data_IF_179195238297
#
_entry.id   IF_179195238297
#
_cell.length_a   1.000
_cell.length_b   1.000
_cell.length_c   1.000
_cell.angle_alpha   90.00
_cell.angle_beta   90.00
_cell.angle_gamma   90.00
#
_symmetry.space_group_name_H-M   'P 1'
#
loop_
_entity.id
_entity.type
_entity.pdbx_description
1 polymer ?
#
# COMPACT_ATOMS: atom_id res chain seq x y z
N UNK A 1 -9.12 -1.79 -2.99
CA UNK A 1 -8.33 -0.83 -1.85
C UNK A 1 -8.79 0.54 -1.37
N UNK A 2 -9.90 0.62 -1.55
CA UNK A 2 -10.81 1.66 -0.97
C UNK A 2 -11.36 1.35 0.32
N UNK A 3 -11.17 0.17 1.13
CA UNK A 3 -11.36 -0.13 2.79
C UNK A 3 -9.57 0.66 3.15
N UNK A 4 -8.60 -0.06 2.38
CA UNK A 4 -7.16 0.44 3.00
C UNK A 4 -6.77 1.95 2.78
N UNK A 5 -7.17 2.64 1.60
CA UNK A 5 -7.29 4.00 0.87
C UNK A 5 -7.66 4.96 2.58
N UNK A 6 -8.82 4.27 2.88
CA UNK A 6 -9.73 4.95 3.64
C UNK A 6 -9.73 4.90 5.47
N UNK A 7 -8.58 4.27 5.49
CA UNK A 7 -8.87 3.35 6.97
C UNK A 7 -9.87 3.15 7.53
N UNK A 8 -10.38 1.80 6.63
CA UNK A 8 -11.90 0.76 6.96
C UNK A 8 -12.63 1.51 7.25
N UNK A 9 -12.76 3.43 6.90
CA UNK A 9 -13.91 3.55 7.35
C UNK A 9 -14.73 3.09 5.82
N UNK A 10 -16.03 3.22 6.24
CA UNK A 10 -16.81 2.96 5.81
C UNK A 10 -17.05 2.22 4.19
N UNK A 11 -16.10 1.12 4.23
CA UNK A 11 -15.95 0.37 3.64
C UNK A 11 -15.96 -1.19 4.00
N UNK A 12 -15.91 -2.23 3.30
CA UNK A 12 -15.69 -3.68 4.01
C UNK A 12 -14.91 -4.45 2.75
N UNK A 13 -14.00 -5.52 3.09
CA UNK A 13 -13.42 -6.07 2.73
C UNK A 13 -13.83 -7.40 2.06
N UNK A 14 -14.15 -7.52 0.47
CA UNK A 14 -14.47 -9.06 0.08
C UNK A 14 -14.59 -9.91 0.81
N UNK A 15 -15.30 -10.53 1.08
CA UNK A 15 -15.25 -11.85 1.80
C UNK A 15 -15.07 -12.79 0.52
N UNK A 16 -13.65 -13.83 1.40
CA UNK A 16 -12.68 -15.03 0.56
C UNK A 16 -13.67 -15.91 -0.14
N UNK A 17 -15.01 -16.07 0.23
CA UNK A 17 -16.06 -16.82 -0.42
C UNK A 17 -16.67 -16.50 -1.37
N UNK A 18 -16.57 -14.83 -1.04
CA UNK A 18 -17.38 -14.11 -2.48
C UNK A 18 -16.42 -13.73 -3.00
N UNK A 19 -14.74 -13.27 -3.14
CA UNK A 19 -13.92 -13.90 -4.07
C UNK A 19 -13.73 -15.01 -5.11
N UNK A 20 -13.92 -16.38 -3.82
CA UNK A 20 -13.26 -17.03 -4.69
C UNK A 20 -14.85 -17.76 -5.41
N UNK A 21 -16.03 -17.16 -5.52
CA UNK A 21 -16.64 -17.58 -6.43
C UNK A 21 -17.01 -16.82 -7.47
N UNK A 22 -16.90 -15.44 -7.02
CA UNK A 22 -16.49 -14.36 -8.41
C UNK A 22 -15.41 -14.77 -9.24
N UNK A 23 -14.28 -15.18 -9.22
CA UNK A 23 -13.20 -14.94 -9.75
C UNK A 23 -12.87 -16.44 -10.61
N UNK A 24 -13.27 -17.71 -9.96
CA UNK A 24 -13.52 -18.93 -10.54
C UNK A 24 -14.62 -18.86 -11.81
N UNK A 25 -15.74 -18.66 -11.76
CA UNK A 25 -16.92 -17.92 -12.40
C UNK A 25 -15.85 -17.21 -14.13
N UNK A 26 -15.61 -16.16 -13.00
CA UNK A 26 -14.70 -15.30 -14.15
C UNK A 26 -13.69 -15.73 -15.21
N UNK A 27 -12.62 -16.85 -14.26
CA UNK A 27 -11.74 -17.54 -14.79
C UNK A 27 -12.35 -18.69 -15.85
N UNK A 28 -13.10 -19.76 -15.43
CA UNK A 28 -13.66 -20.09 -16.20
C UNK A 28 -14.65 -20.06 -17.94
N UNK A 29 -15.38 -18.75 -17.14
CA UNK A 29 -16.42 -18.03 -18.75
C UNK A 29 -14.87 -17.74 -19.63
N UNK A 30 -13.84 -17.48 -19.01
CA UNK A 30 -12.65 -16.95 -20.15
C UNK A 30 -11.79 -17.46 -20.67
N UNK A 31 -11.56 -19.11 -20.02
CA UNK A 31 -10.78 -20.16 -20.21
C UNK A 31 -11.67 -21.16 -21.44
N UNK A 32 -13.17 -20.92 -21.16
CA UNK A 32 -13.69 -21.69 -22.53
C UNK A 32 -13.17 -21.82 -23.52
N UNK A 33 -13.66 -22.88 -24.77
CA UNK A 33 -13.04 -23.14 -25.78
C UNK A 33 -11.72 -23.16 -25.93
N UNK A 34 -11.07 -23.35 -24.42
CA UNK A 34 -9.51 -23.84 -24.86
C UNK A 34 -9.07 -22.27 -24.44
N UNK A 35 -9.06 -21.27 -24.58
CA UNK A 35 -8.66 -20.44 -24.47
C UNK A 35 -7.03 -19.95 -23.38
N UNK A 36 -6.09 -19.56 -23.75
CA UNK A 36 -5.31 -19.57 -23.31
C UNK A 36 -4.51 -18.39 -22.58
N UNK A 37 -3.97 -18.32 -21.26
CA UNK A 37 -3.93 -16.82 -20.29
C UNK A 37 -2.88 -16.79 -19.67
N UNK A 38 -2.67 -15.91 -19.02
CA UNK A 38 -1.74 -15.84 -18.21
C UNK A 38 -2.70 -15.07 -16.67
N UNK A 39 -2.37 -15.47 -15.77
CA UNK A 39 -2.57 -14.31 -14.45
C UNK A 39 -1.75 -14.11 -13.39
N UNK A 40 -2.20 -13.50 -12.25
CA UNK A 40 -0.94 -12.88 -11.63
C UNK A 40 -1.77 -12.82 -10.31
N UNK A 41 -1.23 -13.08 -9.37
CA UNK A 41 -1.67 -12.86 -7.77
C UNK A 41 -1.44 -11.64 -7.79
N UNK A 42 -1.88 -10.75 -6.25
CA UNK A 42 -2.26 -9.40 -5.84
C UNK A 42 -0.90 -9.26 -5.51
N UNK A 43 -0.41 -8.48 -5.48
CA UNK A 43 1.03 -7.34 -4.80
C UNK A 43 0.68 -7.20 -3.44
N UNK A 44 1.95 -7.02 -2.60
CA UNK A 44 2.07 -6.25 -1.30
C UNK A 44 0.61 -4.86 -1.40
N UNK A 45 -0.16 -4.68 -0.96
CA UNK A 45 -0.45 -3.41 -1.30
C UNK A 45 0.11 -2.71 -0.20
N UNK A 46 0.09 -2.71 0.93
CA UNK A 46 0.82 -1.96 1.67
C UNK A 46 1.74 -1.70 1.88
N UNK A 47 2.89 -2.07 1.07
CA UNK A 47 3.88 -1.25 0.47
C UNK A 47 4.54 -0.35 -0.16
N UNK A 48 3.23 -0.20 -0.68
CA UNK A 48 3.19 0.89 -1.65
C UNK A 48 3.20 2.38 -0.82
N UNK A 49 4.18 3.56 -1.51
CA UNK A 49 4.40 4.55 -0.87
C UNK A 49 3.33 5.38 -0.24
N UNK A 50 1.64 5.44 -0.57
CA UNK A 50 1.01 5.73 -0.40
C UNK A 50 0.62 5.24 1.58
N UNK A 51 1.22 3.84 1.91
CA UNK A 51 1.02 3.46 3.02
C UNK A 51 2.04 3.82 4.01
N UNK A 52 3.46 3.73 3.48
CA UNK A 52 4.57 3.57 4.35
C UNK A 52 5.57 5.13 3.83
N UNK A 53 5.01 6.26 3.45
CA UNK A 53 5.91 7.52 2.99
C UNK A 53 5.50 8.27 4.55
N UNK A 54 5.06 8.13 5.41
CA UNK A 54 4.07 9.13 6.55
C UNK A 54 4.80 8.16 7.81
N UNK A 55 6.05 7.93 7.90
CA UNK A 55 6.82 7.84 9.70
C UNK A 55 6.16 7.72 11.19
N UNK A 56 5.75 6.63 11.50
CA UNK A 56 4.77 6.84 12.98
C UNK A 56 5.43 7.90 13.77
N UNK A 57 6.75 8.53 13.80
CA UNK A 57 7.21 9.51 14.17
C UNK A 57 7.05 11.06 13.45
N UNK A 58 6.23 10.78 13.06
CA UNK A 58 6.29 11.85 11.58
C UNK A 58 5.51 13.21 12.55
N UNK A 59 5.17 13.21 13.25
CA UNK A 59 4.85 14.31 14.14
C UNK A 59 6.19 15.12 14.62
N UNK A 60 6.84 16.20 13.92
CA UNK A 60 7.71 17.53 13.94
C UNK A 60 7.31 18.52 14.88
N UNK A 61 7.94 19.09 15.84
CA UNK A 61 7.60 20.06 16.98
C UNK A 61 8.80 20.78 16.82
N UNK A 62 7.91 22.28 17.00
CA UNK A 62 9.30 23.01 17.43
C UNK A 62 9.85 23.57 18.98
N UNK A 63 10.57 23.68 19.10
CA UNK A 63 10.52 23.83 21.18
C UNK A 63 9.95 24.59 21.55
N UNK A 64 9.15 25.94 21.05
CA UNK A 64 7.66 26.66 20.90
C UNK A 64 6.47 25.73 21.31
N UNK A 65 6.24 24.66 20.36
CA UNK A 65 5.25 23.95 19.80
C UNK A 65 5.14 22.64 20.96
N UNK A 66 6.60 22.77 21.29
CA UNK A 66 6.58 21.52 22.26
C UNK A 66 6.22 22.08 23.81
N UNK A 67 6.66 22.91 24.63
CA UNK A 67 6.72 23.77 25.67
C UNK A 67 5.21 23.91 25.40
N UNK A 68 4.47 24.73 24.19
CA UNK A 68 2.73 25.05 24.47
C UNK A 68 2.23 23.94 25.02
N UNK A 69 2.51 22.42 23.93
CA UNK A 69 1.65 21.49 24.02
C UNK A 69 1.91 20.56 25.27
N UNK A 70 3.13 20.79 26.08
CA UNK A 70 3.16 19.96 27.28
C UNK A 70 2.27 20.75 28.50
N UNK A 71 2.14 22.31 28.13
CA UNK A 71 1.55 22.83 29.14
C UNK A 71 -0.21 22.57 28.94
N UNK A 72 -0.38 22.54 27.80
CA UNK A 72 -1.97 22.20 27.56
C UNK A 72 -2.06 20.46 27.69
N UNK A 73 -1.32 19.76 27.77
CA UNK A 73 -1.42 18.18 28.55
C UNK A 73 -1.83 18.10 29.61
N UNK A 74 -0.94 19.45 30.41
CA UNK A 74 -0.90 19.24 31.73
C UNK A 74 -2.51 20.32 32.46
N UNK A 75 -2.60 21.16 31.78
CA UNK A 75 -3.99 21.26 31.64
C UNK A 75 -5.12 20.42 31.44
N UNK A 76 -5.21 19.79 30.58
CA UNK A 76 -6.27 19.18 30.29
C UNK A 76 -5.77 17.71 31.02
N UNK A 77 -5.17 17.44 31.91
CA UNK A 77 -4.90 16.49 33.07
C UNK A 77 -4.23 14.96 31.89
N UNK A 78 -4.06 15.20 31.43
CA UNK A 78 -3.68 13.64 29.81
C UNK A 78 -2.12 14.08 30.09
N UNK A 79 -0.96 12.26 30.70
CA UNK A 79 0.30 12.22 30.49
C UNK A 79 0.09 11.76 29.40
N UNK A 80 0.25 13.06 28.29
CA UNK A 80 1.75 13.27 27.32
C UNK A 80 2.92 14.06 27.85
N UNK A 81 3.81 13.93 26.59
CA UNK A 81 5.07 14.48 26.71
C UNK A 81 5.49 14.27 25.45
N UNK A 82 5.53 15.34 24.85
CA UNK A 82 5.91 15.95 23.58
C UNK A 82 7.32 16.63 23.95
N UNK A 83 8.49 16.17 23.16
CA UNK A 83 9.58 16.43 22.37
C UNK A 83 9.68 17.22 21.22
N UNK A 84 11.28 17.92 21.27
CA UNK A 84 11.47 18.80 20.18
C UNK A 84 11.69 17.91 19.32
N UNK A 85 11.50 18.01 18.16
CA UNK A 85 11.80 17.87 16.95
C UNK A 85 10.56 16.06 16.94
N UNK A 86 10.92 15.20 16.53
CA UNK A 86 10.08 13.52 16.24
C UNK A 86 9.41 13.28 17.39
N UNK A 87 7.80 12.92 17.31
CA UNK A 87 7.08 12.84 18.27
C UNK A 87 5.99 11.24 17.48
N UNK A 88 5.10 10.77 18.52
CA UNK A 88 4.28 9.69 17.74
C UNK A 88 3.40 11.06 17.50
N UNK A 89 2.67 10.16 16.43
CA UNK A 89 0.99 10.63 16.43
C UNK A 89 -0.50 9.93 17.40
N UNK A 90 -0.90 11.25 17.60
CA UNK A 90 -2.06 10.64 18.18
C UNK A 90 -3.11 10.76 17.34
N UNK A 91 -3.69 9.25 17.35
CA UNK A 91 -4.89 9.20 16.28
C UNK A 91 -6.01 8.16 17.69
N UNK A 92 -7.40 8.59 16.42
CA UNK A 92 -8.81 8.04 17.11
C UNK A 92 -8.24 6.46 17.38
N UNK A 93 -9.10 5.91 18.48
CA UNK A 93 -9.17 4.53 18.81
C UNK A 93 -10.55 4.41 19.53
N UNK A 94 -11.72 3.69 18.88
CA UNK A 94 -13.08 3.79 19.55
C UNK A 94 -12.58 2.53 20.52
N UNK A 95 -11.90 2.02 20.97
CA UNK A 95 -11.77 0.41 21.82
C UNK A 95 -10.93 0.90 22.67
N UNK A 96 -10.36 1.90 22.97
CA UNK A 96 -9.43 3.11 23.91
C UNK A 96 -11.03 3.71 24.60
N UNK A 97 -10.72 3.79 26.30
CA UNK A 97 -11.62 4.11 27.16
C UNK A 97 -11.32 5.71 26.69
N UNK A 98 -10.07 6.66 26.49
CA UNK A 98 -10.60 7.80 26.13
C UNK A 98 -11.00 8.14 24.31
N UNK A 99 -11.52 7.38 23.45
CA UNK A 99 -11.72 7.13 22.37
C UNK A 99 -10.49 7.62 21.43
N UNK A 100 -9.14 7.51 21.86
CA UNK A 100 -7.40 8.15 21.35
C UNK A 100 -6.79 7.19 21.80
N UNK A 101 -5.41 7.27 21.02
CA UNK A 101 -4.61 6.83 21.41
C UNK A 101 -3.08 7.35 20.81
N UNK A 102 -2.08 7.26 21.44
CA UNK A 102 -0.41 6.85 20.47
C UNK A 102 -0.71 5.82 19.32
N UNK A 103 0.02 5.92 17.81
CA UNK A 103 0.27 5.01 17.55
C UNK A 103 0.85 4.09 17.50
N UNK A 104 0.73 2.78 17.39
CA UNK A 104 1.48 1.46 17.88
C UNK A 104 2.31 1.29 16.64
N UNK A 105 3.69 0.56 17.45
CA UNK A 105 4.81 -0.03 16.27
C UNK A 105 3.95 -1.06 14.96
N UNK A 106 3.57 -0.73 13.88
CA UNK A 106 3.62 -1.73 13.10
C UNK A 106 2.04 -1.41 12.13
N UNK A 107 1.66 -0.18 12.81
CA UNK A 107 0.60 0.95 12.17
C UNK A 107 1.25 1.61 11.12
N UNK A 108 -0.10 2.04 10.22
CA UNK A 108 0.47 3.24 8.94
C UNK A 108 -0.34 4.62 9.17
N UNK A 109 0.39 5.59 8.86
CA UNK A 109 -0.62 6.97 8.92
C UNK A 109 -0.18 7.17 6.83
N UNK A 110 -1.43 7.44 6.80
CA UNK A 110 -2.12 7.36 5.72
C UNK A 110 -1.18 8.88 4.38
N UNK A 111 -0.85 8.83 3.31
CA UNK A 111 -0.87 9.96 2.70
C UNK A 111 -2.04 10.63 2.08
N UNK A 112 -3.35 10.38 2.62
CA UNK A 112 -4.39 11.18 2.82
C UNK A 112 -4.61 12.64 3.75
N UNK A 113 -3.71 11.81 4.81
CA UNK A 113 -3.62 12.99 5.74
C UNK A 113 -3.28 14.65 5.51
N UNK A 114 -4.75 15.31 5.70
CA UNK A 114 -3.96 16.76 5.31
C UNK A 114 -3.08 17.60 6.12
N UNK A 115 -2.07 18.39 5.18
CA UNK A 115 -0.80 18.43 6.04
C UNK A 115 -0.65 19.92 6.45
N UNK A 116 -1.91 20.55 5.61
CA UNK A 116 -2.55 22.24 6.50
C UNK A 116 -3.01 21.80 7.90
N UNK A 117 -4.06 20.98 7.99
CA UNK A 117 -4.50 20.84 9.13
C UNK A 117 -3.42 20.33 10.39
N UNK A 118 -2.50 19.54 9.71
CA UNK A 118 -1.90 18.92 10.65
C UNK A 118 -0.77 20.50 11.15
N UNK A 119 -0.43 21.24 10.24
CA UNK A 119 0.15 22.38 10.70
C UNK A 119 -0.64 23.42 11.41
N UNK A 120 -1.94 23.29 10.68
CA UNK A 120 -3.04 24.86 10.99
C UNK A 120 -3.88 24.36 12.31
N UNK A 121 -4.05 23.45 12.58
CA UNK A 121 -5.33 22.40 12.98
C UNK A 121 -5.11 21.74 14.09
N UNK A 122 -3.56 21.05 14.93
CA UNK A 122 -3.26 20.09 15.52
C UNK A 122 -3.00 18.59 15.55
N UNK A 123 -3.52 18.75 14.33
CA UNK A 123 -3.82 17.05 13.10
C UNK A 123 -3.23 15.80 13.81
N UNK A 124 -3.02 15.05 14.36
CA UNK A 124 -2.36 14.29 14.61
C UNK A 124 -1.44 14.74 16.09
N UNK A 125 -2.03 15.43 17.08
CA UNK A 125 -1.43 15.98 18.09
C UNK A 125 -2.36 15.74 19.20
N UNK A 126 -2.78 17.37 19.16
CA UNK A 126 -4.34 17.54 20.05
C UNK A 126 -5.31 17.02 19.81
N UNK A 127 -5.56 17.15 18.26
CA UNK A 127 -6.62 16.89 17.37
C UNK A 127 -6.25 15.24 17.09
N UNK A 128 -6.32 13.76 17.68
CA UNK A 128 -5.95 12.80 17.15
C UNK A 128 -6.02 12.65 15.77
N UNK A 129 -5.87 12.25 14.74
CA UNK A 129 -6.11 11.24 13.42
C UNK A 129 -6.92 10.32 13.26
N UNK A 130 -8.39 11.05 12.78
CA UNK A 130 -9.32 9.95 12.32
C UNK A 130 -9.29 9.30 11.29
N UNK A 131 -9.71 7.93 11.88
CA UNK A 131 -9.63 6.88 11.56
C UNK A 131 -9.24 6.11 10.17
N UNK A 132 -9.80 7.49 8.98
CA UNK A 132 -10.16 7.48 7.78
C UNK A 132 -8.68 7.45 6.98
N UNK A 133 -7.51 8.05 8.12
CA UNK A 133 -5.93 8.38 7.57
C UNK A 133 -5.23 7.72 8.43
N UNK A 134 -5.41 6.68 9.07
CA UNK A 134 -4.25 5.29 9.39
C UNK A 134 -4.79 4.00 9.22
N UNK A 135 -3.89 3.06 9.47
CA UNK A 135 -4.33 1.78 9.47
C UNK A 135 -4.39 1.31 10.80
N UNK A 136 -4.88 1.02 11.63
CA UNK A 136 -4.72 0.33 12.78
C UNK A 136 -4.31 -1.27 12.52
N UNK A 137 -3.83 -1.46 13.48
CA UNK A 137 -3.15 -3.15 13.47
C UNK A 137 -4.01 -4.09 13.55
N UNK A 138 -5.24 -4.70 13.46
CA UNK A 138 -6.81 -5.06 13.14
C UNK A 138 -6.89 -5.18 11.31
N UNK A 139 -6.66 -3.79 11.01
CA UNK A 139 -7.34 -3.30 9.75
C UNK A 139 -6.39 -4.07 9.18
N UNK A 140 -4.64 -3.98 9.46
CA UNK A 140 -3.50 -4.07 8.88
C UNK A 140 -4.04 -5.79 8.91
N UNK A 141 -3.67 -6.52 9.73
CA UNK A 141 -4.11 -7.77 9.79
C UNK A 141 -5.65 -8.22 9.13
N UNK A 142 -6.12 -7.63 8.93
CA UNK A 142 -7.12 -8.25 8.08
C UNK A 142 -7.56 -7.93 6.49
N UNK A 143 -6.61 -7.15 6.07
CA UNK A 143 -6.04 -7.22 4.41
C UNK A 143 -5.24 -7.97 4.27
N UNK A 144 -3.71 -8.21 5.51
CA UNK A 144 -2.90 -9.39 5.40
C UNK A 144 -3.82 -10.28 5.05
N UNK A 145 -4.54 -10.89 5.90
CA UNK A 145 -5.50 -12.10 5.50
C UNK A 145 -6.25 -12.33 4.66
N UNK A 146 -6.47 -11.53 4.18
CA UNK A 146 -7.81 -11.23 3.00
C UNK A 146 -6.87 -11.49 1.53
N UNK A 147 -5.60 -10.95 1.66
CA UNK A 147 -4.63 -10.42 0.47
C UNK A 147 -3.83 -12.38 0.18
N UNK A 148 -3.62 -12.78 1.28
CA UNK A 148 -3.30 -14.50 1.51
C UNK A 148 -4.35 -15.24 0.85
N UNK A 149 -6.11 -15.33 1.45
CA UNK A 149 -6.79 -15.46 1.41
C UNK A 149 -6.81 -15.64 -0.63
N UNK A 150 -6.71 -14.44 -0.88
CA UNK A 150 -6.76 -14.12 -2.61
C UNK A 150 -5.69 -14.66 -3.56
N UNK A 151 -4.41 -14.63 -2.85
CA UNK A 151 -3.49 -15.27 -3.40
C UNK A 151 -3.31 -16.47 -3.82
N UNK A 152 -4.11 -17.25 -2.66
CA UNK A 152 -3.96 -18.46 -2.88
C UNK A 152 -5.37 -19.43 -3.67
N UNK A 153 -6.40 -18.61 -4.02
CA UNK A 153 -7.39 -18.72 -5.25
C UNK A 153 -7.02 -18.64 -6.47
N UNK A 154 -5.87 -17.58 -6.15
CA UNK A 154 -5.10 -17.27 -7.86
C UNK A 154 -4.48 -18.67 -8.05
N UNK A 155 -3.40 -18.29 -7.28
CA UNK A 155 -2.40 -19.75 -7.45
C UNK A 155 -3.24 -21.36 -8.21
N UNK A 156 -4.52 -21.25 -6.89
CA UNK A 156 -5.13 -22.93 -7.31
C UNK A 156 -5.80 -22.37 -8.40
N UNK A 157 -6.21 -21.49 -9.09
CA UNK A 157 -7.01 -21.22 -10.12
C UNK A 157 -6.22 -21.43 -11.43
N UNK A 158 -5.22 -20.67 -11.38
CA UNK A 158 -3.89 -20.77 -12.31
C UNK A 158 -3.86 -22.62 -12.65
N UNK A 159 -3.17 -23.57 -11.79
CA UNK A 159 -2.87 -24.59 -11.51
C UNK A 159 -4.04 -25.67 -12.32
N UNK A 160 -5.11 -25.53 -11.47
CA UNK A 160 -6.42 -26.38 -12.20
C UNK A 160 -6.48 -25.82 -13.70
N UNK A 161 -6.73 -25.01 -13.82
CA UNK A 161 -6.46 -24.08 -15.98
C UNK A 161 -5.51 -24.32 -16.78
N UNK A 162 -4.46 -24.86 -15.85
CA UNK A 162 -3.16 -24.88 -16.87
C UNK A 162 -2.79 -23.65 -17.52
N UNK A 163 -2.79 -22.06 -16.88
CA UNK A 163 -2.72 -21.15 -16.85
C UNK A 163 -1.20 -20.62 -16.52
N UNK A 164 -0.21 -19.49 -17.33
CA UNK A 164 0.53 -18.98 -16.95
C UNK A 164 0.03 -17.96 -15.33
N UNK A 165 1.18 -17.89 -14.62
CA UNK A 165 1.11 -17.95 -13.48
C UNK A 165 2.66 -17.05 -13.25
N UNK A 166 1.56 -15.28 -12.56
CA UNK A 166 3.32 -14.74 -12.48
C UNK A 166 2.66 -14.08 -11.08
N UNK A 167 3.88 -14.20 -10.73
CA UNK A 167 4.23 -13.79 -8.93
C UNK A 167 4.18 -12.31 -8.95
N UNK A 168 3.48 -11.53 -8.71
CA UNK A 168 3.32 -10.41 -8.56
C UNK A 168 3.64 -9.76 -7.33
N UNK A 169 3.10 -10.53 -6.00
CA UNK A 169 3.49 -10.53 -4.77
C UNK A 169 5.24 -10.76 -4.84
N UNK A 170 5.45 -11.81 -5.05
CA UNK A 170 7.13 -11.69 -5.03
C UNK A 170 7.81 -10.55 -5.98
N UNK A 171 7.31 -10.35 -7.10
CA UNK A 171 8.08 -9.34 -8.08
C UNK A 171 8.04 -7.93 -7.04
N UNK A 172 6.85 -7.36 -6.84
CA UNK A 172 6.87 -6.56 -5.95
C UNK A 172 7.65 -6.28 -4.94
N UNK A 173 7.90 -7.02 -4.36
CA UNK A 173 9.21 -7.42 -2.88
C UNK A 173 10.49 -7.25 -3.42
N UNK A 174 11.11 -7.23 -4.65
CA UNK A 174 12.21 -6.83 -4.91
C UNK A 174 12.24 -5.28 -5.22
N UNK A 175 11.46 -4.31 -4.68
CA UNK A 175 11.02 -2.74 -4.62
C UNK A 175 11.72 -2.63 -3.46
N UNK A 176 11.56 -3.31 -2.63
CA UNK A 176 12.25 -3.45 -1.11
C UNK A 176 13.81 -2.46 -1.11
N UNK A 177 14.34 -3.02 -2.04
CA UNK A 177 15.41 -2.48 -2.55
C UNK A 177 15.64 -2.15 -3.94
N UNK A 178 16.97 -1.71 -4.66
CA UNK A 178 17.36 -1.20 -5.79
C UNK A 178 17.05 -2.12 -6.76
N UNK A 179 15.77 -1.87 -8.07
CA UNK A 179 15.57 -3.00 -8.97
C UNK A 179 16.22 -2.48 -9.85
N UNK A 180 17.61 -3.18 -10.46
CA UNK A 180 17.98 -2.20 -11.71
C UNK A 180 17.49 -2.83 -12.61
N UNK A 181 16.79 -2.10 -13.98
CA UNK A 181 17.05 -2.45 -14.97
C UNK A 181 17.83 -1.50 -16.53
N UNK A 182 18.33 -2.13 -17.32
CA UNK A 182 18.96 -1.13 -18.20
C UNK A 182 19.70 0.14 -18.15
N UNK A 183 20.13 0.04 -16.72
CA UNK A 183 20.64 0.93 -15.85
C UNK A 183 19.90 2.03 -15.42
N UNK A 184 18.34 2.18 -15.21
CA UNK A 184 17.46 2.79 -14.60
C UNK A 184 17.25 1.68 -13.15
N UNK A 185 16.91 2.40 -11.86
CA UNK A 185 16.92 1.84 -10.63
C UNK A 185 15.57 2.06 -10.38
N UNK A 186 14.92 0.98 -9.64
CA UNK A 186 13.21 1.20 -9.41
C UNK A 186 13.34 0.64 -8.05
N UNK A 187 12.27 1.68 -7.38
CA UNK A 187 11.95 1.19 -5.68
C UNK A 187 11.04 1.46 -5.37
N UNK A 188 10.41 1.21 -4.41
CA UNK A 188 9.18 1.86 -3.69
C UNK A 188 9.50 3.11 -2.90
N UNK A 189 10.79 3.92 -3.34
CA UNK A 189 10.72 5.32 -2.73
C UNK A 189 9.97 6.18 -4.00
N UNK A 190 9.22 7.19 -2.91
CA UNK A 190 8.46 7.67 -3.36
C UNK A 190 9.09 9.30 -3.66
N UNK A 191 8.53 9.39 -5.39
CA UNK A 191 9.65 10.38 -6.27
C UNK A 191 10.45 10.17 -7.03
N UNK A 192 11.60 9.16 -6.45
CA UNK A 192 12.65 9.20 -6.57
C UNK A 192 12.98 7.64 -7.41
N UNK A 193 12.05 6.65 -6.89
CA UNK A 193 12.13 5.49 -6.91
C UNK A 193 11.73 4.94 -8.60
N UNK A 194 11.47 5.51 -9.16
CA UNK A 194 10.57 5.71 -10.64
C UNK A 194 9.10 4.47 -11.06
N UNK A 195 9.09 3.71 -9.92
CA UNK A 195 8.38 2.62 -10.56
C UNK A 195 6.80 3.53 -9.88
N UNK A 196 6.56 3.78 -8.78
CA UNK A 196 4.96 4.26 -8.27
C UNK A 196 5.07 5.92 -8.97
N UNK A 197 4.16 6.36 -9.53
CA UNK A 197 3.73 7.54 -9.75
C UNK A 197 3.71 8.40 -8.82
N UNK A 198 2.96 10.15 -8.51
CA UNK A 198 3.04 10.80 -7.76
C UNK A 198 1.76 10.76 -6.64
N UNK A 199 0.51 9.78 -7.19
CA UNK A 199 -0.33 9.08 -5.95
C UNK A 199 0.28 7.56 -4.93
N UNK A 200 1.46 7.37 -5.25
CA UNK A 200 2.57 6.34 -4.13
C UNK A 200 1.23 5.01 -4.49
N UNK A 201 0.73 4.63 -5.41
CA UNK A 201 -0.16 3.32 -5.61
C UNK A 201 0.17 2.88 -6.72
N UNK A 202 -0.13 3.64 -7.84
CA UNK A 202 -0.33 3.25 -9.29
C UNK A 202 1.20 3.10 -9.66
N UNK A 203 1.95 2.05 -10.76
CA UNK A 203 3.09 2.56 -10.94
C UNK A 203 3.77 3.50 -11.91
N UNK A 204 4.30 4.07 -12.14
CA UNK A 204 4.49 5.14 -13.43
C UNK A 204 4.18 4.06 -15.16
N UNK A 205 4.45 4.92 -16.14
CA UNK A 205 4.37 4.02 -17.60
C UNK A 205 5.53 2.49 -17.44
N UNK A 206 6.74 3.48 -16.80
CA UNK A 206 7.68 2.59 -16.80
C UNK A 206 7.56 1.53 -15.71
N UNK A 207 7.17 1.43 -14.53
CA UNK A 207 6.12 0.55 -13.85
C UNK A 207 5.71 -0.36 -14.74
N UNK A 208 4.71 0.24 -15.40
CA UNK A 208 3.75 -0.89 -16.21
C UNK A 208 4.52 -1.43 -16.90
N UNK A 209 5.48 -0.88 -17.59
CA UNK A 209 6.81 -1.69 -18.79
C UNK A 209 7.15 -3.00 -18.15
N UNK A 210 7.79 -2.55 -16.81
CA UNK A 210 8.12 -3.71 -16.14
C UNK A 210 7.35 -4.84 -15.79
N UNK A 211 6.07 -4.29 -15.32
CA UNK A 211 4.99 -5.57 -15.61
C UNK A 211 4.97 -6.22 -16.19
N UNK A 212 4.55 -5.55 -17.33
CA UNK A 212 4.37 -6.37 -18.96
C UNK A 212 5.27 -7.18 -19.13
N UNK A 213 6.75 -6.79 -18.86
CA UNK A 213 7.93 -7.90 -19.21
C UNK A 213 7.72 -8.85 -18.05
N UNK A 214 7.14 -8.88 -17.38
CA UNK A 214 7.03 -10.16 -16.19
C UNK A 214 6.14 -11.61 -17.34
N UNK A 215 5.28 -10.46 -17.53
CA UNK A 215 3.55 -11.34 -18.21
C UNK A 215 4.41 -11.71 -19.12
N UNK A 216 4.94 -10.93 -20.54
CA UNK A 216 5.77 -11.55 -21.58
C UNK A 216 7.08 -12.96 -21.42
N UNK A 217 7.31 -12.79 -20.32
CA UNK A 217 8.18 -13.80 -20.01
C UNK A 217 7.93 -14.93 -19.53
N UNK A 218 6.36 -15.08 -18.72
CA UNK A 218 5.51 -16.15 -18.12
C UNK A 218 4.92 -16.53 -19.17
N UNK A 219 4.33 -16.14 -20.58
CA UNK A 219 3.76 -16.34 -21.60
C UNK A 219 5.31 -17.21 -22.35
N UNK A 220 6.00 -16.61 -22.82
CA UNK A 220 7.21 -17.27 -23.47
C UNK A 220 7.55 -18.65 -22.68
N UNK A 221 7.70 -18.46 -21.54
CA UNK A 221 7.94 -20.05 -20.82
C UNK A 221 7.04 -20.62 -20.49
N UNK A 222 5.78 -20.38 -20.46
CA UNK A 222 4.09 -21.39 -20.14
C UNK A 222 3.66 -22.11 -22.24
N UNK A 223 4.01 -21.00 -22.99
CA UNK A 223 3.29 -21.74 -24.28
C UNK A 223 4.43 -21.70 -24.84
N UNK A 224 5.31 -21.17 -24.84
CA UNK A 224 6.81 -21.68 -25.61
C UNK A 224 6.51 -20.44 -26.93
N UNK A 225 6.10 -19.42 -26.46
CA UNK A 225 5.76 -18.30 -27.37
C UNK A 225 7.29 -17.45 -27.68
N UNK A 226 7.33 -16.45 -28.37
CA UNK A 226 8.16 -15.43 -28.73
C UNK A 226 8.41 -14.19 -28.92
N UNK A 227 7.74 -13.88 -27.67
CA UNK A 227 6.73 -12.28 -27.49
C UNK A 227 8.29 -11.54 -27.20
N UNK A 228 8.59 -10.70 -27.99
CA UNK A 228 9.68 -9.15 -27.79
C UNK A 228 8.82 -8.63 -25.98
N UNK A 229 10.51 -9.05 -25.57
CA UNK A 229 10.00 -7.87 -24.32
C UNK A 229 9.81 -6.00 -24.77
N UNK A 230 8.98 -5.82 -23.75
CA UNK A 230 9.05 -3.74 -24.07
C UNK A 230 9.92 -3.21 -23.65
N UNK A 231 10.83 -2.29 -24.62
CA UNK A 231 11.88 -1.65 -24.08
C UNK A 231 11.13 -0.47 -23.14
N UNK A 232 11.59 -0.58 -21.83
CA UNK A 232 10.83 0.07 -20.14
C UNK A 232 11.47 1.51 -20.62
N UNK A 233 13.05 1.41 -21.61
CA UNK A 233 13.14 2.70 -21.16
C UNK A 233 13.07 4.25 -22.35
N UNK A 234 12.16 3.23 -22.88
CA UNK A 234 11.26 4.18 -24.07
C UNK A 234 10.06 5.00 -23.38
N UNK A 235 9.91 4.53 -21.86
CA UNK A 235 8.66 4.91 -21.59
C UNK A 235 8.93 5.98 -20.50
N UNK A 236 7.84 6.62 -19.91
CA UNK A 236 7.93 7.91 -18.86
C UNK A 236 7.83 7.20 -17.43
N UNK A 237 9.04 8.13 -16.34
CA UNK A 237 8.71 7.71 -15.18
C UNK A 237 8.07 8.81 -14.20
N UNK A 238 8.39 9.11 -13.47
CA UNK A 238 7.98 10.18 -12.96
C UNK A 238 8.47 11.11 -13.22
N UNK A 239 7.90 12.15 -13.69
CA UNK A 239 7.68 13.37 -14.30
C UNK A 239 8.21 14.48 -13.00
N UNK A 240 9.31 15.21 -12.84
CA UNK A 240 9.90 16.11 -11.70
C UNK A 240 8.52 17.65 -12.69
N UNK A 241 8.34 18.19 -11.99
CA UNK A 241 8.27 19.74 -12.05
C UNK A 241 9.30 20.92 -11.78
#
# INVERSE_FOLDING_TARGET
>A
MAFAKNGGVGYALTGGEQFATGYNLMINTLVDDSAQGVIANIPDLLKAPFFNSIAIDGLVLSAEQTETFNYMAEIAQVNYLFQEGKNLWHIEDADEPEGWRFIKEGELVLRSVPEDSVRCSLLGSFVPLPDQYVLDSAEIAAINTSLDFYNNIIVFVAEQNNLGFVDMFRYFQKLDGPLVYNGLVFSNEMIKGEFYSLDGIYPTDRGHALIANEFIKEINRHYRASLNEVDVTGFHGVLYP
#
